data_IF_366838412309
#
_entry.id   IF_366838412309
#
_cell.length_a   1.000
_cell.length_b   1.000
_cell.length_c   1.000
_cell.angle_alpha   90.00
_cell.angle_beta   90.00
_cell.angle_gamma   90.00
#
_symmetry.space_group_name_H-M   'P 1'
#
loop_
_entity.id
_entity.type
_entity.pdbx_description
1 polymer ?
#
# COMPACT_ATOMS: atom_id res chain seq x y z
N UNK A 1 -0.07 -5.68 7.02
CA UNK A 1 0.05 -5.17 6.09
C UNK A 1 0.48 -3.70 6.20
N UNK A 2 0.79 -3.29 7.70
CA UNK A 2 1.72 -2.12 8.16
C UNK A 2 2.99 -1.96 7.42
N UNK A 3 3.84 -3.11 7.59
CA UNK A 3 5.31 -3.10 7.01
C UNK A 3 4.69 -3.07 5.77
N UNK A 4 4.13 -3.66 4.66
CA UNK A 4 4.21 -3.41 3.39
C UNK A 4 3.94 -1.87 2.86
N UNK A 5 3.48 -1.33 4.21
CA UNK A 5 2.91 -0.44 3.20
C UNK A 5 3.82 0.70 3.19
N UNK A 6 4.85 0.40 4.44
CA UNK A 6 6.29 1.38 4.79
C UNK A 6 7.36 0.95 3.87
N UNK A 7 7.19 -0.44 3.56
CA UNK A 7 8.05 -1.00 2.65
C UNK A 7 8.19 -0.32 1.14
N UNK A 8 7.50 -0.53 0.63
CA UNK A 8 6.53 -0.71 -0.69
C UNK A 8 6.01 0.50 -1.11
N UNK A 9 4.91 1.46 -0.44
CA UNK A 9 4.32 2.24 -0.48
C UNK A 9 5.03 3.28 -0.52
N UNK A 10 5.72 3.58 1.21
CA UNK A 10 5.53 5.06 1.63
C UNK A 10 7.49 5.58 0.83
N UNK A 11 7.96 4.65 -0.08
CA UNK A 11 9.04 4.89 -0.82
C UNK A 11 8.38 6.30 -1.67
N UNK A 12 7.04 6.38 -2.02
CA UNK A 12 6.92 7.39 -3.40
C UNK A 12 5.56 8.58 -2.32
N UNK A 13 4.83 7.43 -1.63
CA UNK A 13 3.19 7.79 -0.69
C UNK A 13 3.93 8.04 0.50
N UNK A 14 4.71 8.83 0.88
CA UNK A 14 4.95 9.23 2.28
C UNK A 14 5.04 11.08 2.20
N UNK A 15 4.68 11.96 2.66
CA UNK A 15 4.70 13.13 2.50
C UNK A 15 5.93 13.69 2.44
N UNK A 16 7.00 13.02 3.13
CA UNK A 16 8.30 13.09 2.88
C UNK A 16 9.04 12.51 1.60
N UNK A 17 8.42 12.08 1.12
CA UNK A 17 8.58 11.79 -0.18
C UNK A 17 8.29 12.13 -1.68
N UNK A 18 8.60 12.35 -2.78
CA UNK A 18 8.04 12.36 -4.06
C UNK A 18 8.13 11.36 -4.91
N UNK A 19 7.20 11.19 -5.35
CA UNK A 19 6.87 10.25 -6.56
C UNK A 19 4.96 9.89 -6.91
N UNK A 20 4.37 10.17 -5.73
CA UNK A 20 2.63 9.95 -5.99
C UNK A 20 2.02 11.17 -5.44
N UNK A 21 0.98 11.64 -5.92
CA UNK A 21 -0.11 12.48 -6.21
C UNK A 21 -0.30 13.03 -4.18
N UNK A 22 -0.01 13.65 -4.08
CA UNK A 22 -0.70 14.48 -2.76
C UNK A 22 -2.16 13.41 -2.20
N UNK A 23 -2.91 13.76 -3.18
CA UNK A 23 -4.42 12.73 -2.42
C UNK A 23 -4.61 11.54 -2.15
N UNK A 24 -2.84 10.98 -2.73
CA UNK A 24 -2.99 9.35 -2.16
C UNK A 24 -1.76 9.54 -1.06
N UNK A 25 -1.43 9.48 0.36
CA UNK A 25 -0.72 9.80 1.46
C UNK A 25 -1.12 8.02 2.17
N UNK A 26 0.04 7.73 2.60
CA UNK A 26 -0.24 6.50 3.61
C UNK A 26 0.84 6.67 5.08
N UNK A 27 1.07 7.95 5.36
CA UNK A 27 1.82 8.31 6.36
C UNK A 27 1.31 7.82 7.86
N UNK A 28 -0.26 7.80 7.63
CA UNK A 28 -0.75 7.77 8.93
C UNK A 28 -1.73 6.45 8.88
N UNK A 29 -2.90 5.44 10.02
CA UNK A 29 -3.36 4.44 9.36
C UNK A 29 -4.63 4.79 8.93
N UNK A 30 -4.70 5.72 9.50
CA UNK A 30 -6.00 6.37 9.10
C UNK A 30 -6.39 7.00 7.79
N UNK A 31 -4.82 7.23 7.06
CA UNK A 31 -4.66 7.42 5.59
C UNK A 31 -4.83 6.15 4.55
N UNK A 32 -4.31 5.11 5.10
CA UNK A 32 -4.46 4.09 4.71
C UNK A 32 -5.75 3.31 4.68
N UNK A 33 -5.89 3.76 5.85
CA UNK A 33 -7.84 3.17 6.17
C UNK A 33 -8.73 3.99 5.12
N UNK A 34 -8.96 5.24 4.60
CA UNK A 34 -9.27 5.68 3.61
C UNK A 34 -9.01 5.56 2.39
N UNK A 35 -7.67 5.12 2.07
CA UNK A 35 -8.10 4.40 0.86
C UNK A 35 -7.56 3.12 0.47
N UNK A 36 -8.05 1.91 1.75
CA UNK A 36 -8.29 0.98 1.55
C UNK A 36 -8.78 0.11 0.66
N UNK A 37 -9.83 0.08 -0.17
CA UNK A 37 -10.37 -0.48 -1.22
C UNK A 37 -9.12 0.12 -2.46
N UNK A 38 -8.87 1.62 -2.52
CA UNK A 38 -7.73 2.01 -3.72
C UNK A 38 -6.60 1.00 -3.34
N UNK A 39 -5.82 1.25 -2.17
CA UNK A 39 -5.02 -0.01 -2.10
C UNK A 39 -4.83 -1.27 -2.29
N UNK A 40 -5.76 -2.09 -2.54
CA UNK A 40 -6.02 -3.01 -2.42
C UNK A 40 -6.69 -3.13 -4.02
N UNK A 41 -7.23 -2.77 -4.91
CA UNK A 41 -7.17 -2.81 -6.52
C UNK A 41 -6.03 -2.70 -6.95
N UNK A 42 -4.77 -1.82 -5.96
CA UNK A 42 -3.68 -1.64 -6.83
C UNK A 42 -2.66 -2.66 -6.49
N UNK A 43 -2.62 -3.17 -5.28
CA UNK A 43 -1.60 -3.84 -4.73
C UNK A 43 -1.62 -5.02 -3.99
N UNK A 44 -3.29 -5.22 -3.55
CA UNK A 44 -3.08 -6.39 -2.92
C UNK A 44 -3.63 -7.59 -3.46
N UNK A 45 -2.94 -8.87 -3.33
CA UNK A 45 -3.71 -9.95 -3.79
C UNK A 45 -3.17 -10.36 -5.12
N UNK A 46 -4.17 -10.48 -5.86
CA UNK A 46 -3.53 -10.74 -7.43
C UNK A 46 -3.23 -9.68 -8.30
N UNK A 47 -3.35 -8.29 -7.16
CA UNK A 47 -3.10 -6.61 -8.06
C UNK A 47 -1.61 -6.20 -8.09
N UNK A 48 -1.33 -5.91 -8.93
CA UNK A 48 0.31 -6.13 -9.19
C UNK A 48 0.74 -4.48 -9.75
N UNK A 49 0.00 -3.45 -10.13
CA UNK A 49 -0.16 -2.49 -10.64
C UNK A 49 0.61 -1.48 -9.71
N UNK A 50 0.94 -1.72 -8.33
CA UNK A 50 1.59 -0.96 -7.57
C UNK A 50 2.51 -1.82 -6.93
N UNK A 51 3.48 -1.48 -5.95
CA UNK A 51 4.34 -0.23 -6.30
C UNK A 51 4.81 -0.22 -7.93
N UNK A 52 5.31 0.92 -8.63
CA UNK A 52 5.56 1.11 -10.00
C UNK A 52 7.30 0.93 -9.52
N UNK A 53 8.04 0.03 -10.89
CA UNK A 53 9.40 -0.17 -11.04
C UNK A 53 9.80 -1.06 -10.53
N UNK A 54 11.52 -1.29 -9.97
CA UNK A 54 11.65 -2.52 -10.37
C UNK A 54 11.66 -3.54 -9.33
N UNK A 55 10.87 -3.00 -8.05
CA UNK A 55 10.71 -3.65 -6.66
C UNK A 55 9.71 -3.95 -6.96
N UNK A 56 9.05 -5.34 -6.96
CA UNK A 56 8.00 -5.73 -7.14
C UNK A 56 8.14 -7.13 -5.64
N UNK A 57 6.34 -6.20 -5.02
CA UNK A 57 6.57 -7.44 -3.87
C UNK A 57 6.00 -8.29 -4.09
N UNK A 58 6.34 -9.69 -3.15
CA UNK A 58 6.12 -11.28 -3.68
C UNK A 58 4.83 -11.53 -3.41
N UNK A 59 4.17 -12.41 -3.92
CA UNK A 59 2.86 -12.51 -3.87
C UNK A 59 2.20 -13.03 -2.27
N UNK A 60 2.75 -13.50 -1.84
CA UNK A 60 2.63 -13.71 -0.48
C UNK A 60 2.69 -12.67 0.59
N UNK A 61 3.28 -11.59 0.36
CA UNK A 61 3.25 -10.11 0.95
C UNK A 61 2.26 -9.42 0.15
N UNK A 62 1.47 -9.53 -1.03
CA UNK A 62 0.44 -9.59 -1.43
C UNK A 62 -0.56 -9.58 -1.28
N UNK A 63 -0.89 -11.27 -0.78
CA UNK A 63 -1.72 -12.17 0.18
C UNK A 63 -2.16 -11.65 1.40
N UNK A 64 -1.40 -11.49 2.49
CA UNK A 64 -0.70 -10.50 3.79
C UNK A 64 -1.27 -8.91 3.42
N UNK A 65 -1.27 -8.39 2.53
CA UNK A 65 -1.72 -7.17 2.67
C UNK A 65 -3.08 -6.98 2.35
N UNK A 66 -3.67 -7.79 1.53
CA UNK A 66 -5.29 -8.29 1.32
C UNK A 66 -6.16 -9.00 2.70
N UNK A 67 -5.65 -9.44 3.51
CA UNK A 67 -6.13 -9.94 4.35
C UNK A 67 -5.99 -8.71 5.53
N UNK A 68 -5.31 -8.07 5.58
CA UNK A 68 -4.94 -7.01 6.99
C UNK A 68 -5.65 -6.08 6.14
N UNK A 69 -6.19 -5.92 4.96
CA UNK A 69 -6.86 -4.41 4.77
C UNK A 69 -8.49 -5.05 5.35
N UNK A 70 -9.02 -6.50 4.83
CA UNK A 70 -10.12 -6.76 5.18
C UNK A 70 -10.32 -6.62 6.47
N UNK A 71 -9.20 -7.01 7.46
CA UNK A 71 -9.51 -6.55 8.92
C UNK A 71 -9.42 -5.23 9.18
N UNK A 72 -9.52 -4.11 8.18
CA UNK A 72 -10.07 -2.83 9.11
C UNK A 72 -8.48 -1.90 8.92
N UNK A 73 -7.51 -2.62 8.56
CA UNK A 73 -5.84 -2.17 8.58
C UNK A 73 -5.97 -2.14 10.22
N UNK A 74 -6.00 -2.96 11.00
CA UNK A 74 -5.60 -2.84 12.73
C UNK A 74 -4.31 -2.82 12.84
#
# INVERSE_FOLDING_TARGET
GASFVDTYCNSCHSTSKHGAPSAFRFDTVDDIRTHAERIFVRAAGPNTTMPVGPLDPPDEMRNQLAEWLACGAP
#
